data_IF_159499246301
#
_entry.id   IF_159499246301
#
_cell.length_a   1.000
_cell.length_b   1.000
_cell.length_c   1.000
_cell.angle_alpha   90.00
_cell.angle_beta   90.00
_cell.angle_gamma   90.00
#
_symmetry.space_group_name_H-M   'P 1'
#
loop_
_entity.id
_entity.type
_entity.pdbx_description
1 polymer ?
#
# COMPACT_ATOMS: atom_id res chain seq x y z
N UNK A 1 -10.40 9.32 11.02
CA UNK A 1 -9.29 8.79 9.96
C UNK A 1 -8.18 8.29 10.40
N UNK A 2 -7.50 7.32 10.45
CA UNK A 2 -6.11 6.78 11.23
C UNK A 2 -4.80 7.05 9.58
N UNK A 3 -3.45 7.63 9.71
CA UNK A 3 -2.49 7.33 8.86
C UNK A 3 -2.70 5.09 8.62
N UNK A 4 -2.74 5.26 7.12
CA UNK A 4 -1.97 3.81 7.02
C UNK A 4 -1.05 4.02 6.00
N UNK A 5 -0.25 2.86 6.15
CA UNK A 5 1.10 2.81 5.73
C UNK A 5 1.00 1.53 4.54
N UNK A 6 1.52 1.67 3.20
CA UNK A 6 1.43 0.61 2.53
C UNK A 6 2.98 -0.14 1.71
N UNK A 7 3.07 -1.09 1.93
CA UNK A 7 4.79 -1.62 1.44
C UNK A 7 4.33 -2.26 0.56
N UNK A 8 4.69 -2.51 -0.43
CA UNK A 8 4.93 -3.02 -2.24
C UNK A 8 5.82 -4.61 -1.96
N UNK A 9 5.29 -5.68 -1.03
CA UNK A 9 6.21 -6.93 -0.57
C UNK A 9 7.27 -7.11 -1.83
N UNK A 10 7.00 -7.40 -2.73
CA UNK A 10 8.14 -7.84 -4.41
C UNK A 10 9.00 -6.83 -4.54
N UNK A 11 9.02 -5.33 -3.73
CA UNK A 11 10.11 -4.27 -4.09
C UNK A 11 10.63 -4.07 -2.38
N UNK A 12 10.13 -4.34 -1.38
CA UNK A 12 10.17 -3.62 -0.42
C UNK A 12 9.81 -1.87 -0.33
N UNK A 13 9.14 -1.25 -0.89
CA UNK A 13 8.89 -0.09 -1.20
C UNK A 13 7.68 0.66 -0.04
N UNK A 14 7.40 1.52 0.36
CA UNK A 14 6.55 2.27 0.82
C UNK A 14 6.01 2.77 -0.75
N UNK A 15 4.71 2.73 -0.24
CA UNK A 15 3.62 3.17 -2.04
C UNK A 15 2.55 3.79 -1.42
N UNK A 16 2.49 4.12 -0.17
CA UNK A 16 1.35 4.88 0.27
C UNK A 16 1.86 5.18 1.86
N UNK A 17 1.74 6.42 2.68
CA UNK A 17 2.01 7.03 3.53
C UNK A 17 1.04 7.82 4.05
N UNK A 18 -0.64 7.41 4.57
CA UNK A 18 -1.15 8.47 4.79
C UNK A 18 -3.11 8.34 4.84
N UNK A 19 -3.81 9.22 5.38
CA UNK A 19 -5.08 8.95 5.65
C UNK A 19 -6.17 7.87 4.96
N UNK A 20 -6.70 7.20 5.39
CA UNK A 20 -7.46 6.06 4.76
C UNK A 20 -8.99 5.55 5.82
N UNK A 21 -10.26 5.07 5.11
CA UNK A 21 -11.16 4.70 6.31
C UNK A 21 -11.12 3.46 6.36
N UNK A 22 -10.03 2.86 5.90
CA UNK A 22 -10.22 1.34 5.92
C UNK A 22 -8.72 0.88 5.24
N UNK A 23 -8.32 -0.43 5.93
CA UNK A 23 -7.23 -0.71 4.63
C UNK A 23 -7.26 -1.07 3.13
N UNK A 24 -8.40 -1.62 3.19
CA UNK A 24 -8.19 -1.33 1.46
C UNK A 24 -8.42 -0.35 0.68
N UNK A 25 -9.24 0.69 1.31
CA UNK A 25 -9.37 2.04 1.19
C UNK A 25 -8.04 2.63 0.80
N UNK A 26 -6.87 2.38 1.58
CA UNK A 26 -5.28 2.58 1.76
C UNK A 26 -4.59 2.04 0.24
N UNK A 27 -5.06 0.74 0.12
CA UNK A 27 -4.76 0.00 -1.18
C UNK A 27 -5.39 0.82 -2.50
N UNK A 28 -6.47 0.84 -1.94
CA UNK A 28 -6.82 2.01 -3.76
C UNK A 28 -6.55 2.89 -3.34
N UNK A 29 -5.84 3.82 -2.65
CA UNK A 29 -5.18 4.87 -3.11
C UNK A 29 -3.65 4.59 -3.42
N UNK A 30 -3.47 3.72 -3.11
CA UNK A 30 -1.80 2.94 -3.32
C UNK A 30 -1.65 2.93 -4.50
N UNK A 31 -3.12 2.27 -5.11
CA UNK A 31 -2.56 2.07 -6.52
C UNK A 31 -3.38 3.32 -7.35
N UNK A 32 -2.91 3.60 -8.39
CA UNK A 32 -3.27 4.87 -9.23
C UNK A 32 -4.58 4.89 -9.55
N UNK A 33 -5.44 4.74 -8.98
CA UNK A 33 -7.05 5.13 -9.10
C UNK A 33 -7.32 6.01 -8.45
N UNK A 34 -6.50 6.83 -7.95
CA UNK A 34 -7.10 8.46 -7.80
C UNK A 34 -6.00 9.51 -8.16
N UNK A 35 -6.42 10.61 -8.30
CA UNK A 35 -5.67 11.60 -8.72
C UNK A 35 -4.35 12.26 -7.80
N UNK A 36 -4.78 11.39 -6.08
CA UNK A 36 -3.30 11.81 -5.80
C UNK A 36 -2.81 10.46 -4.58
N UNK A 37 -1.86 10.63 -4.79
CA UNK A 37 -0.75 8.97 -4.27
C UNK A 37 -0.91 8.03 -5.06
N UNK A 38 0.23 6.98 -5.75
CA UNK A 38 0.49 5.74 -5.89
C UNK A 38 1.52 5.74 -7.03
N UNK A 39 2.64 4.96 -6.13
CA UNK A 39 3.95 4.69 -6.67
C UNK A 39 4.05 3.74 -7.78
N UNK A 40 3.12 2.64 -7.59
CA UNK A 40 3.34 1.27 -8.06
C UNK A 40 2.68 1.25 -9.69
N UNK A 41 2.89 2.62 -10.04
CA UNK A 41 3.32 2.57 -11.66
C UNK A 41 1.72 1.79 -12.38
N UNK A 42 1.77 0.46 -13.19
CA UNK A 42 0.86 0.05 -13.54
C UNK A 42 -0.59 -0.78 -13.01
N UNK A 43 -0.15 -0.78 -11.78
CA UNK A 43 -0.85 -1.49 -11.70
C UNK A 43 -2.17 -0.73 -10.60
N UNK A 44 -3.46 -1.19 -11.05
CA UNK A 44 -4.39 -0.59 -11.04
C UNK A 44 -5.59 -0.86 -10.57
N UNK A 45 -6.24 -1.91 -9.75
CA UNK A 45 -6.71 -2.54 -9.00
C UNK A 45 -6.81 -3.19 -7.86
N UNK A 46 -6.43 -3.28 -6.97
CA UNK A 46 -6.53 -3.87 -4.85
C UNK A 46 -7.82 -4.58 -5.32
N UNK A 47 -7.41 -5.99 -4.84
CA UNK A 47 -8.44 -6.42 -4.81
C UNK A 47 -8.02 -7.43 -3.08
N UNK A 48 -8.84 -7.72 -2.25
CA UNK A 48 -8.71 -8.70 -0.86
C UNK A 48 -8.08 -10.21 -2.20
N UNK A 49 -7.05 -10.92 -1.35
CA UNK A 49 -6.24 -11.41 -1.77
C UNK A 49 -6.89 -13.24 -2.42
N UNK A 50 -6.75 -13.93 -2.53
CA UNK A 50 -6.93 -15.25 -3.44
C UNK A 50 -7.08 -15.21 -4.85
N UNK A 51 -7.21 -15.71 -5.88
CA UNK A 51 -5.83 -16.45 -6.40
C UNK A 51 -4.92 -16.16 -7.47
N UNK A 52 -3.76 -16.75 -7.56
CA UNK A 52 -2.92 -15.97 -8.62
C UNK A 52 -3.33 -16.61 -10.40
N UNK A 53 -4.06 -16.20 -10.93
CA UNK A 53 -3.93 -16.70 -12.43
C UNK A 53 -2.81 -16.43 -13.14
N UNK A 54 -2.51 -17.40 -13.67
CA UNK A 54 -0.94 -17.04 -14.21
C UNK A 54 -1.18 -16.11 -15.45
N UNK A 55 -1.92 -16.06 -16.05
CA UNK A 55 -2.79 -14.68 -16.75
C UNK A 55 -2.00 -13.97 -16.87
N UNK A 56 -2.14 -13.26 -15.66
CA UNK A 56 -1.61 -11.49 -14.90
C UNK A 56 -0.85 -11.81 -14.05
N UNK A 57 -0.61 -10.04 -14.38
CA UNK A 57 0.58 -9.95 -13.16
C UNK A 57 0.47 -9.52 -12.01
N UNK A 58 0.94 -9.40 -10.84
CA UNK A 58 0.35 -9.22 -9.54
C UNK A 58 1.05 -8.47 -8.47
N UNK A 59 0.90 -7.56 -8.15
CA UNK A 59 1.56 -7.16 -6.70
C UNK A 59 1.01 -7.33 -5.57
N UNK A 60 1.91 -7.79 -4.43
CA UNK A 60 1.48 -8.03 -3.19
C UNK A 60 1.24 -6.45 -2.44
N UNK A 61 0.51 -6.44 -0.99
CA UNK A 61 0.54 -4.85 -0.72
C UNK A 61 0.41 -5.09 0.55
N UNK A 62 1.33 -5.20 1.83
CA UNK A 62 1.10 -4.96 2.90
C UNK A 62 0.45 -3.86 3.29
N UNK A 63 -0.56 -3.63 4.26
CA UNK A 63 -1.17 -2.52 4.84
C UNK A 63 -1.06 -2.36 6.56
N UNK A 64 -0.43 -1.30 6.78
CA UNK A 64 -0.28 -0.92 8.29
C UNK A 64 -0.95 0.08 8.75
N UNK A 65 -1.20 -0.04 10.01
CA UNK A 65 -1.77 0.82 11.04
C UNK A 65 -0.96 2.14 11.95
N UNK A 66 -0.12 2.76 10.97
CA UNK A 66 0.79 3.88 11.29
C UNK A 66 0.66 4.92 11.73
N UNK A 67 -0.50 4.76 12.66
CA UNK A 67 -1.71 6.88 13.03
C UNK A 67 -0.39 7.28 13.95
N UNK A 68 0.84 6.95 14.59
CA UNK A 68 1.90 7.90 15.46
C UNK A 68 2.34 8.90 13.76
N UNK A 69 2.65 8.86 12.35
CA UNK A 69 3.05 9.02 11.44
C UNK A 69 2.45 10.13 11.19
N UNK A 70 2.99 11.33 10.76
CA UNK A 70 1.72 12.27 9.75
C UNK A 70 1.76 11.84 8.47
N UNK A 71 0.48 11.87 7.83
CA UNK A 71 0.55 11.49 6.11
C UNK A 71 1.70 12.26 5.40
N UNK A 72 2.18 11.83 4.78
CA UNK A 72 3.43 12.00 3.71
C UNK A 72 2.82 11.71 1.98
N UNK A 73 2.09 12.71 1.40
CA UNK A 73 1.76 12.99 -0.34
C UNK A 73 2.84 12.41 -0.98
N UNK A 74 4.23 12.62 -0.68
CA UNK A 74 5.03 12.53 -1.30
C UNK A 74 6.56 11.36 -1.27
N UNK A 75 5.58 10.41 0.15
CA UNK A 75 6.62 9.11 0.70
C UNK A 75 7.53 8.89 -0.63
N UNK A 76 9.05 8.91 0.10
CA UNK A 76 9.97 8.73 -0.67
C UNK A 76 9.99 6.66 -0.90
N UNK A 77 9.88 5.95 -1.56
CA UNK A 77 9.94 4.77 -1.68
C UNK A 77 11.23 4.06 -0.71
N UNK A 78 12.16 4.54 -0.26
CA UNK A 78 12.97 4.06 0.95
C UNK A 78 12.74 4.94 2.40
N UNK A 79 11.75 5.45 2.25
CA UNK A 79 11.68 6.34 3.63
C UNK A 79 11.59 5.39 4.92
N UNK A 80 13.01 5.74 5.60
CA UNK A 80 13.36 4.61 6.80
C UNK A 80 12.24 5.42 8.00
N UNK A 81 11.40 6.45 8.28
CA UNK A 81 10.47 6.95 9.52
C UNK A 81 9.17 5.83 8.84
N UNK A 82 8.75 5.65 8.17
CA UNK A 82 7.97 5.19 7.61
C UNK A 82 7.88 3.29 7.64
N UNK A 83 9.36 2.75 7.15
CA UNK A 83 9.76 1.76 7.40
C UNK A 83 9.94 1.38 8.86
N UNK A 84 10.17 1.96 9.52
CA UNK A 84 10.02 1.98 11.08
C UNK A 84 9.09 1.25 11.55
N UNK A 85 8.05 2.22 10.95
CA UNK A 85 6.71 2.08 11.52
C UNK A 85 5.76 1.77 11.30
N UNK A 86 5.99 0.74 10.15
CA UNK A 86 5.51 -0.50 9.17
C UNK A 86 6.59 -1.85 9.73
N UNK A 87 5.65 -2.36 11.06
CA UNK A 87 6.64 -3.12 11.61
C UNK A 87 5.10 -4.80 11.98
N UNK A 88 5.69 -5.53 12.48
CA UNK A 88 4.93 -6.75 12.32
C UNK A 88 3.35 -6.56 13.56
N UNK A 89 3.83 -5.46 14.29
CA UNK A 89 2.63 -5.55 15.16
C UNK A 89 1.64 -4.19 14.93
N UNK A 90 2.36 -3.57 13.58
CA UNK A 90 1.20 -2.43 12.74
C UNK A 90 0.58 -3.07 11.82
N UNK A 91 1.17 -4.30 11.18
CA UNK A 91 0.14 -5.03 10.14
C UNK A 91 -0.96 -5.42 10.70
N UNK A 92 -1.87 -4.84 9.63
CA UNK A 92 -3.48 -5.26 9.69
C UNK A 92 -3.55 -6.31 8.68
N UNK A 93 -3.27 -6.14 6.93
CA UNK A 93 -4.25 -6.82 6.28
C UNK A 93 -3.20 -6.95 5.05
N UNK A 94 -3.44 -7.81 4.11
CA UNK A 94 -2.39 -8.23 2.63
C UNK A 94 -3.88 -7.85 1.40
N UNK A 95 -3.36 -7.14 0.63
CA UNK A 95 -3.78 -7.22 -0.75
C UNK A 95 -3.80 -7.45 -2.08
N UNK A 96 -3.62 -7.73 -3.13
CA UNK A 96 -3.41 -7.59 -4.52
C UNK A 96 -3.70 -6.63 -5.25
N UNK A 97 -2.55 -6.08 -5.73
CA UNK A 97 -2.83 -5.26 -7.41
C UNK A 97 -2.85 -6.24 -8.70
N UNK A 98 -3.52 -5.81 -9.32
CA UNK A 98 -3.28 -6.47 -10.78
C UNK A 98 -2.35 -5.28 -11.90
N UNK A 99 -2.08 -5.67 -12.88
CA UNK A 99 -2.19 -5.46 -14.01
C UNK A 99 -2.55 -5.65 -15.35
N UNK A 100 -2.59 -5.35 -16.56
CA UNK A 100 -3.39 -5.81 -16.99
C UNK A 100 -2.22 -5.50 -18.51
#
# INVERSE_FOLDING_TARGET
MRTFGVICDGTGFVVYLGPATDPKDACQRATRDTKAWGNVGAFHRSGFGQPREESFSWLELSVYDVGSLPPNPNVDFDDEEALAAMTEDSFIDQYVARQY
#
